data_IF_488267383259
#
_entry.id   IF_488267383259
#
_cell.length_a   1.000
_cell.length_b   1.000
_cell.length_c   1.000
_cell.angle_alpha   90.00
_cell.angle_beta   90.00
_cell.angle_gamma   90.00
#
_symmetry.space_group_name_H-M   'P 1'
#
loop_
_entity.id
_entity.type
_entity.pdbx_description
1 polymer ?
#
# COMPACT_ATOMS: atom_id res chain seq x y z
N UNK A 1 2.92 -9.88 -0.50
CA UNK A 1 1.43 -9.85 0.56
C UNK A 1 0.41 -9.38 0.13
N UNK A 2 -0.34 -10.21 0.48
CA UNK A 2 -1.60 -9.64 0.28
C UNK A 2 -2.53 -8.79 1.27
N UNK A 3 -3.68 -8.30 1.18
CA UNK A 3 -3.98 -7.22 1.98
C UNK A 3 -5.16 -7.06 1.75
N UNK A 4 -6.43 -6.20 1.90
CA UNK A 4 -7.70 -5.88 2.36
C UNK A 4 -8.01 -4.49 2.34
N UNK A 5 -8.52 -3.80 1.22
CA UNK A 5 -9.03 -2.54 0.59
C UNK A 5 -10.17 -2.22 0.16
N UNK A 6 -10.63 -1.46 -0.77
CA UNK A 6 -11.95 -1.38 -1.40
C UNK A 6 -12.30 -2.81 -2.28
N UNK A 7 -11.35 -3.45 -2.71
CA UNK A 7 -12.15 -4.31 -3.97
C UNK A 7 -12.63 -5.92 -2.93
N UNK A 8 -13.86 -6.45 -3.32
CA UNK A 8 -14.28 -7.71 -2.58
C UNK A 8 -13.31 -8.85 -3.36
N UNK A 9 -12.07 -8.45 -3.09
CA UNK A 9 -10.89 -9.72 -3.09
C UNK A 9 -9.75 -9.38 -2.16
N UNK A 10 -8.83 -10.01 -1.97
CA UNK A 10 -7.45 -9.57 -1.64
C UNK A 10 -6.63 -9.11 -2.97
N UNK A 11 -6.02 -7.85 -2.25
CA UNK A 11 -4.99 -6.67 -3.53
C UNK A 11 -3.55 -7.28 -3.16
N UNK A 12 -2.93 -7.02 -3.45
CA UNK A 12 -1.53 -6.73 -3.56
C UNK A 12 -0.87 -5.41 -3.99
N UNK A 13 -0.06 -5.05 -3.38
CA UNK A 13 0.59 -3.44 -3.17
C UNK A 13 1.82 -3.84 -4.27
N UNK A 14 1.78 -2.62 -5.42
CA UNK A 14 2.57 -2.64 -6.08
C UNK A 14 3.86 -2.17 -5.43
N UNK A 15 4.83 -2.58 -5.51
CA UNK A 15 6.61 -2.31 -5.54
C UNK A 15 7.12 -0.93 -6.27
N UNK A 16 6.76 0.28 -6.20
CA UNK A 16 6.95 1.61 -6.87
C UNK A 16 8.88 2.05 -6.19
N UNK A 17 9.47 0.87 -5.55
CA UNK A 17 10.79 1.28 -5.43
C UNK A 17 11.79 -0.30 -6.29
N UNK A 18 10.69 -0.85 -7.28
CA UNK A 18 11.37 -1.67 -7.86
C UNK A 18 12.00 -1.40 -9.06
N UNK A 19 13.52 -1.57 -8.41
CA UNK A 19 14.82 -1.31 -9.49
C UNK A 19 14.89 -1.92 -10.90
N UNK A 20 14.07 -2.63 -11.35
CA UNK A 20 14.01 -2.75 -12.42
C UNK A 20 13.00 -2.31 -13.71
N UNK A 21 12.58 -0.94 -12.89
CA UNK A 21 11.45 -0.15 -13.28
C UNK A 21 10.06 -0.95 -14.19
N UNK A 22 9.88 -2.44 -13.64
CA UNK A 22 9.15 -3.41 -14.08
C UNK A 22 7.41 -2.67 -13.72
N UNK A 23 7.52 -2.58 -12.63
CA UNK A 23 6.15 -1.95 -11.66
C UNK A 23 5.73 -0.35 -12.33
N UNK A 24 6.98 0.59 -12.41
CA UNK A 24 6.81 1.81 -12.74
C UNK A 24 6.11 1.87 -14.57
N UNK A 25 6.65 0.63 -15.52
CA UNK A 25 6.13 0.37 -16.75
C UNK A 25 4.72 -0.12 -16.67
N UNK A 26 4.24 -0.99 -15.83
CA UNK A 26 2.89 -1.28 -15.38
C UNK A 26 2.41 -0.54 -15.46
N UNK A 27 2.42 0.21 -14.52
CA UNK A 27 1.93 1.19 -13.52
C UNK A 27 1.17 2.48 -15.20
N UNK A 28 2.37 2.79 -15.62
CA UNK A 28 2.13 3.53 -16.48
C UNK A 28 0.88 3.42 -17.82
N UNK A 29 1.24 1.82 -18.11
CA UNK A 29 0.43 1.49 -19.35
C UNK A 29 -0.89 1.00 -18.84
N UNK A 30 -1.09 0.81 -17.60
CA UNK A 30 -2.81 0.84 -17.38
C UNK A 30 -2.96 1.89 -17.02
N UNK A 31 -2.70 3.15 -16.84
CA UNK A 31 -3.21 4.42 -16.85
C UNK A 31 -3.25 4.71 -18.86
N UNK A 32 -2.08 4.85 -19.26
CA UNK A 32 -2.72 4.65 -20.22
C UNK A 32 -3.89 4.04 -21.40
N UNK A 33 -3.76 3.29 -20.76
CA UNK A 33 -4.63 1.99 -21.50
C UNK A 33 -6.17 2.28 -20.59
N UNK A 34 -6.44 3.07 -19.55
CA UNK A 34 -7.49 3.27 -19.05
C UNK A 34 -7.92 4.96 -20.03
N UNK A 35 -7.08 5.53 -20.06
CA UNK A 35 -7.23 7.09 -20.73
C UNK A 35 -7.91 6.82 -22.09
N UNK A 36 -7.89 5.62 -22.67
CA UNK A 36 -8.07 5.05 -24.32
C UNK A 36 -9.76 4.99 -24.11
N UNK A 37 -10.52 4.66 -22.78
CA UNK A 37 -11.58 3.95 -22.52
C UNK A 37 -12.30 5.26 -22.00
N UNK A 38 -11.56 6.30 -20.88
CA UNK A 38 -12.07 7.21 -20.11
C UNK A 38 -11.55 8.11 -20.16
N UNK A 39 -11.55 9.26 -21.03
CA UNK A 39 -10.56 10.71 -20.86
C UNK A 39 -10.33 11.36 -19.56
N UNK A 40 -9.59 11.21 -19.04
CA UNK A 40 -9.09 12.10 -17.84
C UNK A 40 -7.85 13.00 -17.92
N UNK A 41 -7.88 14.42 -16.89
CA UNK A 41 -6.53 15.23 -16.78
C UNK A 41 -6.12 15.51 -15.85
N UNK A 42 -6.41 14.83 -14.90
CA UNK A 42 -5.76 14.49 -13.81
C UNK A 42 -5.97 13.25 -12.86
N UNK A 43 -4.71 12.74 -11.92
CA UNK A 43 -5.08 11.72 -11.29
C UNK A 43 -5.27 12.12 -9.79
N UNK A 44 -6.28 11.51 -8.64
CA UNK A 44 -6.06 11.31 -7.40
C UNK A 44 -5.60 9.74 -7.24
N UNK A 45 -4.00 9.82 -6.36
CA UNK A 45 -4.22 8.44 -5.66
C UNK A 45 -4.07 8.84 -4.31
N UNK A 46 -4.99 8.20 -3.66
CA UNK A 46 -5.71 7.49 -2.50
C UNK A 46 -5.14 6.27 -1.62
N UNK A 47 -5.10 5.88 -0.33
CA UNK A 47 -4.75 5.08 -0.01
C UNK A 47 -3.37 4.72 0.46
N UNK A 48 -2.86 5.42 -0.18
CA UNK A 48 -1.32 5.04 -0.13
C UNK A 48 -0.44 5.60 1.07
N UNK A 49 -1.02 4.95 2.41
CA UNK A 49 0.34 4.95 3.47
C UNK A 49 0.96 3.87 3.39
N UNK A 50 1.04 3.02 2.37
CA UNK A 50 -0.11 2.33 1.93
C UNK A 50 -0.59 1.93 3.01
N UNK A 51 -2.26 2.00 3.12
CA UNK A 51 -3.60 1.50 3.88
C UNK A 51 -3.85 0.41 3.80
N UNK A 52 -4.32 -0.58 4.83
CA UNK A 52 -4.66 -2.29 4.48
C UNK A 52 -5.75 -2.30 5.77
N UNK A 53 -6.71 -2.91 5.28
CA UNK A 53 -8.26 -2.62 6.45
C UNK A 53 -7.65 -4.05 7.37
N UNK A 54 -7.88 -4.05 8.55
CA UNK A 54 -8.25 -5.14 9.51
C UNK A 54 -6.59 -5.80 10.01
N UNK A 55 -5.02 -5.50 9.37
CA UNK A 55 -4.24 -5.96 9.79
C UNK A 55 -4.09 -6.68 11.16
N UNK A 56 -3.96 -8.00 11.53
CA UNK A 56 -3.76 -8.17 12.71
C UNK A 56 -4.93 -8.44 13.54
N UNK A 57 -6.29 -7.94 12.86
CA UNK A 57 -7.79 -8.07 13.77
C UNK A 57 -8.39 -9.88 13.34
N UNK A 58 -8.70 -10.08 14.34
CA UNK A 58 -9.73 -11.69 14.29
C UNK A 58 -10.71 -11.07 13.73
N UNK A 59 -11.41 -10.07 14.16
CA UNK A 59 -12.61 -10.26 13.55
C UNK A 59 -12.92 -8.76 12.96
N UNK A 60 -12.18 -7.89 11.61
CA UNK A 60 -12.48 -6.78 11.02
C UNK A 60 -13.33 -6.41 10.65
N UNK A 61 -14.03 -4.96 10.37
CA UNK A 61 -14.75 -4.39 10.76
C UNK A 61 -16.03 -4.47 9.41
N UNK A 62 -15.40 -5.56 8.37
CA UNK A 62 -16.05 -5.76 7.35
C UNK A 62 -16.41 -7.40 7.12
N UNK A 63 -15.90 -8.11 7.92
CA UNK A 63 -16.61 -9.25 8.62
C UNK A 63 -18.08 -8.92 8.26
N UNK A 64 -18.74 -8.08 8.86
CA UNK A 64 -20.24 -8.31 8.99
C UNK A 64 -20.77 -7.10 7.71
N UNK A 65 -20.06 -6.88 6.81
CA UNK A 65 -20.30 -6.29 5.91
C UNK A 65 -21.04 -7.14 4.37
N UNK A 66 -21.40 -7.21 3.51
CA UNK A 66 -21.93 -7.98 2.70
C UNK A 66 -21.18 -7.75 1.64
N UNK A 67 -20.16 -6.76 1.33
CA UNK A 67 -18.89 -6.31 0.70
C UNK A 67 -17.86 -6.86 1.40
N UNK A 68 -17.40 -7.59 0.82
CA UNK A 68 -16.17 -8.41 1.56
C UNK A 68 -15.98 -9.61 2.47
N UNK A 69 -17.03 -10.71 1.96
CA UNK A 69 -17.91 -11.59 3.26
C UNK A 69 -16.25 -12.43 3.16
N UNK A 70 -15.50 -12.96 3.92
CA UNK A 70 -14.68 -14.06 3.94
C UNK A 70 -13.34 -13.39 3.65
N UNK A 71 -12.88 -12.03 2.57
CA UNK A 71 -11.50 -11.87 3.25
C UNK A 71 -10.80 -11.91 4.75
N UNK A 72 -9.92 -12.52 4.28
CA UNK A 72 -9.28 -12.89 5.65
C UNK A 72 -8.27 -11.71 5.56
N UNK A 73 -8.06 -11.12 6.90
CA UNK A 73 -7.05 -10.22 7.00
C UNK A 73 -5.44 -10.16 6.93
N UNK A 74 -5.16 -9.66 6.63
CA UNK A 74 -3.47 -10.00 6.63
C UNK A 74 -2.89 -10.43 8.24
N UNK A 75 -2.16 -10.80 8.41
CA UNK A 75 -1.83 -11.78 9.36
C UNK A 75 -0.41 -11.71 9.79
N UNK A 76 0.27 -10.53 10.56
CA UNK A 76 1.75 -10.86 10.52
C UNK A 76 2.09 -11.24 11.81
N UNK A 77 3.80 -12.24 11.59
CA UNK A 77 4.20 -13.21 12.48
C UNK A 77 4.60 -12.31 13.81
N UNK A 78 3.84 -11.67 14.65
CA UNK A 78 4.38 -10.96 15.57
C UNK A 78 4.66 -11.97 16.97
N UNK A 79 4.81 -13.46 16.76
CA UNK A 79 5.52 -14.47 18.01
C UNK A 79 6.67 -15.05 17.44
N UNK A 80 7.05 -13.83 16.12
CA UNK A 80 8.17 -15.00 15.39
C UNK A 80 9.44 -13.80 16.17
N UNK A 81 10.39 -13.72 15.70
CA UNK A 81 11.68 -13.19 15.79
C UNK A 81 11.38 -12.05 14.26
N UNK A 82 10.57 -12.00 13.27
CA UNK A 82 10.04 -10.91 12.58
C UNK A 82 9.18 -10.00 13.22
N UNK A 83 8.50 -10.57 14.62
CA UNK A 83 8.06 -9.50 14.92
C UNK A 83 8.48 -8.14 15.76
N UNK A 84 9.54 -8.42 15.59
CA UNK A 84 11.03 -7.11 16.17
C UNK A 84 10.26 -6.04 15.25
N UNK A 85 9.92 -6.33 14.12
CA UNK A 85 10.05 -4.97 12.72
C UNK A 85 8.45 -4.54 13.34
N UNK A 86 7.53 -5.15 13.90
CA UNK A 86 6.27 -4.57 13.82
C UNK A 86 6.18 -4.02 15.11
N UNK A 87 7.43 -4.48 16.22
CA UNK A 87 7.78 -4.28 17.23
C UNK A 87 9.21 -3.29 17.66
N UNK A 88 9.56 -2.43 17.51
CA UNK A 88 10.75 -2.44 17.65
C UNK A 88 11.27 -1.84 18.78
N UNK A 89 12.42 -2.06 19.82
CA UNK A 89 12.97 -1.45 20.83
C UNK A 89 12.81 -0.32 21.34
N UNK A 90 12.90 0.62 20.53
CA UNK A 90 12.06 1.95 20.64
C UNK A 90 10.50 2.11 19.83
N UNK A 91 10.12 2.25 21.10
CA UNK A 91 8.21 2.20 20.24
C UNK A 91 8.47 3.70 19.94
N UNK A 92 8.01 3.85 18.74
CA UNK A 92 7.07 5.31 18.62
C UNK A 92 6.14 6.02 18.72
N UNK A 93 5.21 6.85 19.33
CA UNK A 93 4.08 6.99 19.33
C UNK A 93 2.87 6.00 18.27
N UNK A 94 3.68 6.29 17.24
CA UNK A 94 2.81 5.44 16.49
C UNK A 94 2.44 3.76 16.75
N UNK A 95 2.90 3.33 17.50
CA UNK A 95 2.41 2.05 18.02
C UNK A 95 1.70 1.76 18.45
N UNK A 96 1.22 3.53 18.98
CA UNK A 96 -0.17 3.55 19.97
C UNK A 96 -1.05 4.35 19.48
N UNK A 97 -1.17 4.56 18.00
CA UNK A 97 -1.87 5.57 17.62
C UNK A 97 -3.52 4.98 17.47
N UNK A 98 -3.56 3.28 17.71
CA UNK A 98 -4.66 2.78 17.50
C UNK A 98 -4.83 2.43 18.59
N UNK A 99 -4.96 2.42 19.54
CA UNK A 99 -5.40 2.14 20.57
C UNK A 99 -4.30 1.04 21.38
N UNK A 100 -4.86 0.64 22.31
CA UNK A 100 -3.76 -0.66 22.93
C UNK A 100 -3.16 -2.26 22.43
N UNK A 101 -2.18 -2.76 21.93
CA UNK A 101 -2.34 -3.82 21.49
C UNK A 101 -1.56 -3.54 19.85
N UNK A 102 -1.80 -1.63 19.58
CA UNK A 102 -1.39 -1.33 18.48
C UNK A 102 0.37 -2.19 18.09
N UNK A 103 0.37 -1.88 16.74
CA UNK A 103 1.63 -2.50 16.09
C UNK A 103 1.69 -1.57 15.23
N UNK A 104 3.46 -1.17 14.86
CA UNK A 104 3.13 -0.58 13.68
C UNK A 104 2.73 -0.96 11.89
N UNK A 105 2.69 -2.18 12.00
CA UNK A 105 1.32 -2.87 10.96
C UNK A 105 0.18 -2.62 11.06
N UNK A 106 -0.54 -1.92 12.20
CA UNK A 106 -1.59 -1.16 12.78
C UNK A 106 -2.22 -0.52 11.46
N UNK A 107 -3.55 -1.29 10.44
CA UNK A 107 -3.85 -0.24 9.22
C UNK A 107 -3.10 -0.11 7.78
N UNK A 108 -1.95 -1.31 8.40
CA UNK A 108 -0.80 -1.53 6.89
C UNK A 108 -0.64 -2.29 6.91
N UNK A 109 0.86 -2.45 6.37
CA UNK A 109 0.91 -3.68 5.55
C UNK A 109 2.59 -4.08 6.81
N UNK A 110 2.47 -5.42 7.07
CA UNK A 110 3.49 -5.78 7.90
C UNK A 110 5.07 -5.39 7.76
N UNK A 111 5.66 -5.17 8.20
CA UNK A 111 7.12 -4.34 8.17
C UNK A 111 8.60 -5.11 8.02
N UNK A 112 8.06 -6.26 8.09
CA UNK A 112 8.82 -7.63 7.32
C UNK A 112 9.16 -7.47 6.10
N UNK A 113 7.85 -7.05 5.53
CA UNK A 113 7.60 -7.21 3.86
C UNK A 113 8.72 -6.64 3.38
N UNK A 114 9.11 -7.20 1.98
CA UNK A 114 10.41 -6.79 1.02
C UNK A 114 10.45 -6.02 -0.25
N UNK A 115 10.60 -5.10 -0.28
CA UNK A 115 10.75 -3.60 -1.18
C UNK A 115 12.20 -3.76 -2.29
N UNK A 116 12.04 -3.18 -3.40
CA UNK A 116 12.97 -2.80 -3.64
C UNK A 116 14.12 -3.84 -4.58
N UNK A 117 12.93 -5.44 -4.82
CA UNK A 117 13.80 -6.61 -5.17
C UNK A 117 14.18 -7.17 -4.24
N UNK A 118 13.96 -6.87 -2.98
CA UNK A 118 14.56 -7.80 -1.73
C UNK A 118 15.59 -6.56 -1.36
N UNK A 119 16.10 -5.65 -1.56
CA UNK A 119 16.95 -5.00 -1.01
C UNK A 119 16.28 -4.26 0.10
N UNK A 120 15.16 -4.01 0.41
CA UNK A 120 14.95 -3.15 1.51
C UNK A 120 13.78 -3.79 2.18
N UNK A 121 13.59 -3.48 3.51
CA UNK A 121 12.63 -4.08 4.42
C UNK A 121 11.53 -2.72 4.44
N UNK A 122 10.35 -2.97 4.09
CA UNK A 122 9.65 -2.44 4.25
C UNK A 122 9.47 -1.02 5.73
N UNK A 123 9.73 -1.78 6.53
CA UNK A 123 10.38 -0.90 8.17
C UNK A 123 10.99 0.38 7.73
N UNK A 124 11.89 0.69 6.64
CA UNK A 124 12.83 1.25 6.47
C UNK A 124 11.88 2.09 5.11
N UNK A 125 10.88 1.63 4.73
CA UNK A 125 10.58 2.54 3.27
C UNK A 125 9.34 2.59 3.46
N UNK A 126 8.07 2.40 4.36
CA UNK A 126 6.60 2.24 4.74
C UNK A 126 6.44 4.28 4.03
N UNK A 127 7.45 4.91 5.08
CA UNK A 127 6.67 6.59 4.53
C UNK A 127 7.43 7.02 3.13
N UNK A 128 7.86 6.14 1.88
CA UNK A 128 8.22 6.75 1.36
C UNK A 128 7.19 5.76 0.04
N UNK A 129 6.16 5.10 0.90
CA UNK A 129 5.23 4.42 -0.11
C UNK A 129 4.54 5.72 -1.19
N UNK A 130 3.67 6.01 -0.44
CA UNK A 130 2.78 7.02 -1.26
C UNK A 130 3.65 7.91 -2.09
N UNK A 131 4.64 8.50 -1.51
CA UNK A 131 5.69 9.15 -2.16
C UNK A 131 6.67 8.54 -3.60
N UNK A 132 6.34 7.47 -3.13
CA UNK A 132 7.24 6.40 -4.56
C UNK A 132 6.14 6.28 -5.61
N UNK A 133 4.87 5.98 -5.34
CA UNK A 133 3.74 6.25 -5.87
C UNK A 133 3.18 7.53 -6.86
N UNK A 134 3.52 8.41 -6.03
CA UNK A 134 3.28 9.66 -6.67
C UNK A 134 4.31 10.02 -8.08
N UNK A 135 5.47 9.53 -7.25
CA UNK A 135 6.60 9.92 -8.43
C UNK A 135 6.28 9.14 -9.45
N UNK A 136 6.01 8.37 -9.42
CA UNK A 136 5.34 7.20 -10.48
C UNK A 136 3.88 7.47 -10.87
N UNK A 137 3.35 7.85 -10.56
CA UNK A 137 1.59 8.50 -11.07
C UNK A 137 1.91 9.90 -11.44
N UNK A 138 2.97 10.90 -11.57
CA UNK A 138 3.42 11.74 -12.36
C UNK A 138 3.71 11.51 -14.04
N UNK A 139 4.44 10.22 -13.73
CA UNK A 139 4.71 9.86 -15.23
C UNK A 139 4.06 9.78 -16.09
N UNK A 140 3.39 8.38 -15.56
CA UNK A 140 2.07 8.26 -16.03
C UNK A 140 0.59 9.04 -16.97
N UNK A 141 0.30 9.57 -15.90
CA UNK A 141 -0.17 10.73 -16.41
C UNK A 141 0.50 11.70 -17.11
N UNK A 142 1.37 12.16 -17.20
CA UNK A 142 2.30 12.91 -18.45
C UNK A 142 2.19 12.22 -19.86
N UNK A 143 2.39 10.85 -19.37
CA UNK A 143 2.46 9.62 -20.87
C UNK A 143 1.16 9.48 -21.05
N UNK A 144 0.17 9.13 -20.28
CA UNK A 144 -1.28 8.88 -21.08
C UNK A 144 -2.02 10.30 -21.54
N UNK A 145 -1.35 11.16 -21.44
CA UNK A 145 -1.99 12.86 -21.65
C UNK A 145 -1.54 13.93 -22.71
N UNK A 146 -0.09 13.89 -22.79
CA UNK A 146 0.60 14.38 -23.10
C UNK A 146 0.67 15.71 -22.35
N UNK A 147 0.53 16.19 -21.66
CA UNK A 147 0.25 17.41 -20.79
C UNK A 147 0.96 17.05 -19.37
N UNK A 148 0.55 19.02 -18.81
CA UNK A 148 1.11 18.92 -17.35
C UNK A 148 0.35 18.18 -16.65
N UNK A 149 -0.71 18.19 -16.43
CA UNK A 149 -1.70 17.71 -15.65
C UNK A 149 -1.16 17.89 -14.13
N UNK A 150 -2.06 17.23 -13.47
CA UNK A 150 -1.77 17.31 -11.65
C UNK A 150 -2.49 15.96 -11.45
N UNK A 151 -1.16 15.28 -9.86
CA UNK A 151 -1.59 14.34 -9.26
C UNK A 151 -1.58 14.88 -7.94
N UNK A 152 -3.26 14.42 -7.71
CA UNK A 152 -3.36 14.75 -6.06
C UNK A 152 -3.22 13.57 -5.05
N UNK A 153 -2.42 13.53 -3.87
CA UNK A 153 -1.71 12.25 -3.01
C UNK A 153 -2.41 12.36 -1.72
N UNK A 154 -2.48 11.40 -0.98
CA UNK A 154 -2.81 11.83 0.45
C UNK A 154 -1.12 11.82 1.01
#
# INVERSE_FOLDING_TARGET
>A
MLGVVWPDRHVAFPDFLDPTNATQKWWIQEFMTYQQQVPYDGIWIDMNEPANFGTNEGHPWYFDSADHPDDQPLMCPMNSTDGEWDMPPYKTHAVFNFGQGAYLATKTLCMLAVQANGKQRFYNTKNLYGWSEAKATQQAQHAATGKRGAVISR
#
